data_IF_868597369125
#
_entry.id   IF_868597369125
#
_cell.length_a   1.000
_cell.length_b   1.000
_cell.length_c   1.000
_cell.angle_alpha   90.00
_cell.angle_beta   90.00
_cell.angle_gamma   90.00
#
_symmetry.space_group_name_H-M   'P 1'
#
loop_
_entity.id
_entity.type
_entity.pdbx_description
1 polymer ?
#
# COMPACT_ATOMS: atom_id res chain seq x y z
N UNK A 1 9.91 -5.67 -10.90
CA UNK A 1 8.50 -4.70 -11.84
C UNK A 1 8.64 -3.38 -11.27
N UNK A 2 8.56 -2.37 -11.63
CA UNK A 2 8.60 -1.11 -10.74
C UNK A 2 6.91 -1.16 -10.65
N UNK A 3 6.99 -0.24 -9.87
CA UNK A 3 5.42 0.18 -9.06
C UNK A 3 5.32 2.18 -9.10
N UNK A 4 3.84 2.03 -9.90
CA UNK A 4 4.44 3.70 -9.82
C UNK A 4 3.66 4.25 -8.72
N UNK A 5 3.66 5.32 -8.29
CA UNK A 5 3.07 6.01 -7.07
C UNK A 5 1.62 5.90 -7.24
N UNK A 6 1.10 5.83 -8.14
CA UNK A 6 -0.45 5.37 -8.37
C UNK A 6 -1.45 4.55 -7.70
N UNK A 7 -0.12 3.52 -7.84
CA UNK A 7 -0.31 1.82 -7.35
C UNK A 7 0.14 2.15 -6.14
N UNK A 8 1.20 2.61 -5.38
CA UNK A 8 1.43 2.21 -4.18
C UNK A 8 0.66 2.97 -3.20
N UNK A 9 -0.35 4.17 -3.96
CA UNK A 9 -1.28 5.29 -3.02
C UNK A 9 -2.49 3.66 -2.96
N UNK A 10 -2.67 3.35 -4.22
CA UNK A 10 -4.02 2.22 -4.04
C UNK A 10 -3.71 1.15 -3.37
N UNK A 11 -2.67 0.70 -2.86
CA UNK A 11 -2.18 -0.38 -2.36
C UNK A 11 -2.36 0.19 -1.10
N UNK A 12 -1.81 1.37 -0.53
CA UNK A 12 -1.66 2.04 1.09
C UNK A 12 -3.33 1.82 1.30
N UNK A 13 -4.35 2.68 0.26
CA UNK A 13 -5.51 2.49 0.85
C UNK A 13 -6.47 1.00 0.97
N UNK A 14 -5.72 -0.31 0.06
CA UNK A 14 -6.44 -1.57 0.33
C UNK A 14 -6.04 -1.88 1.61
N UNK A 15 -4.62 -1.92 1.98
CA UNK A 15 -3.82 -2.66 3.25
C UNK A 15 -5.06 -1.78 4.23
N UNK A 16 -4.81 -0.25 4.38
CA UNK A 16 -5.93 0.34 5.37
C UNK A 16 -7.15 0.03 5.80
N UNK A 17 -8.02 -0.73 4.32
CA UNK A 17 -9.39 -0.82 4.71
C UNK A 17 -9.86 -2.04 4.63
N UNK A 18 -8.52 -3.13 4.08
CA UNK A 18 -9.23 -4.57 4.49
C UNK A 18 -7.91 -5.21 5.62
N UNK A 19 -7.33 -4.39 5.80
CA UNK A 19 -6.41 -5.25 7.40
C UNK A 19 -6.40 -3.67 8.82
N UNK A 20 -7.15 -3.19 8.36
CA UNK A 20 -6.77 -1.96 9.47
C UNK A 20 -5.34 -1.61 9.83
N UNK A 21 -4.64 -1.64 8.97
CA UNK A 21 -3.09 -1.44 8.77
C UNK A 21 -2.80 -0.29 7.67
N UNK A 22 -1.85 0.94 8.56
CA UNK A 22 -1.51 1.83 7.71
C UNK A 22 -0.46 2.02 7.27
N UNK A 23 0.10 1.31 6.54
CA UNK A 23 1.72 1.35 6.17
C UNK A 23 2.42 2.42 5.58
N UNK A 24 3.21 2.17 5.71
CA UNK A 24 4.17 3.30 5.26
C UNK A 24 4.02 3.32 3.86
N UNK A 25 3.99 4.26 2.97
CA UNK A 25 3.87 4.63 1.06
C UNK A 25 5.40 3.62 0.44
N UNK A 26 6.49 3.64 1.01
CA UNK A 26 7.69 2.72 0.76
C UNK A 26 6.96 1.32 1.02
N UNK A 27 6.42 1.08 2.24
CA UNK A 27 6.26 -0.30 2.36
C UNK A 27 4.64 -0.75 1.51
N UNK A 28 4.03 0.57 1.08
CA UNK A 28 2.93 -0.16 -0.23
C UNK A 28 3.19 -0.63 -1.59
N UNK A 29 4.54 0.04 -1.66
CA UNK A 29 5.13 -0.10 -3.13
C UNK A 29 5.17 -2.34 -3.15
N UNK A 30 5.57 -2.91 -1.97
CA UNK A 30 5.73 -3.66 -2.12
C UNK A 30 4.67 -4.83 -1.81
N UNK A 31 3.35 -4.26 -1.10
CA UNK A 31 2.00 -4.56 -1.13
C UNK A 31 1.65 -4.35 -2.48
N UNK A 32 1.79 -3.59 -3.48
CA UNK A 32 1.14 -3.33 -4.53
C UNK A 32 1.60 -4.09 -5.84
N UNK A 33 3.14 -4.74 -5.60
CA UNK A 33 3.80 -5.91 -6.24
C UNK A 33 3.02 -7.09 -6.29
N UNK A 34 2.57 -7.32 -4.74
CA UNK A 34 2.85 -8.57 -4.51
C UNK A 34 1.14 -8.60 -4.76
N UNK A 35 0.40 -8.01 -4.83
CA UNK A 35 -1.13 -7.81 -5.12
C UNK A 35 -1.24 -8.22 -6.66
N UNK A 36 0.06 -8.34 -7.51
CA UNK A 36 -0.20 -8.24 -8.96
C UNK A 36 0.53 -9.89 -9.07
N UNK A 37 1.55 -9.87 -8.19
CA UNK A 37 2.14 -11.10 -8.54
C UNK A 37 1.31 -12.76 -7.83
N UNK A 38 0.57 -12.38 -6.45
CA UNK A 38 0.03 -13.21 -5.84
C UNK A 38 -0.92 -14.15 -6.98
N UNK A 39 -2.04 -13.41 -7.74
CA UNK A 39 -2.93 -13.92 -8.65
C UNK A 39 -1.85 -15.34 -9.48
N UNK A 40 -0.91 -15.06 -9.77
CA UNK A 40 -0.06 -15.87 -11.11
C UNK A 40 0.48 -16.68 -10.00
N UNK A 41 0.27 -17.17 -8.38
CA UNK A 41 0.98 -17.99 -8.00
C UNK A 41 0.39 -19.34 -7.28
N UNK A 42 0.35 -20.67 -7.32
CA UNK A 42 -0.49 -21.35 -6.39
C UNK A 42 -0.69 -20.93 -5.31
N UNK A 43 -2.05 -21.98 -4.90
CA UNK A 43 -2.67 -21.42 -3.29
C UNK A 43 -2.02 -21.32 -2.36
N UNK A 44 -1.25 -22.41 -2.63
CA UNK A 44 -0.51 -23.32 -1.08
C UNK A 44 0.74 -22.50 -1.00
N UNK A 45 1.13 -21.48 -2.18
CA UNK A 45 2.41 -20.71 -1.70
C UNK A 45 2.60 -19.83 -0.85
N UNK A 46 3.42 -19.39 -0.17
CA UNK A 46 3.48 -17.93 1.22
C UNK A 46 4.71 -17.18 0.95
N UNK A 47 3.93 -15.82 0.80
CA UNK A 47 4.89 -14.84 0.68
C UNK A 47 5.06 -13.80 1.63
N UNK A 48 6.21 -13.31 2.25
CA UNK A 48 6.40 -12.96 3.18
C UNK A 48 6.31 -11.16 2.85
N UNK A 49 6.03 -10.75 3.03
CA UNK A 49 6.16 -8.88 2.92
C UNK A 49 6.53 -8.47 4.02
N UNK A 50 8.05 -7.49 3.74
CA UNK A 50 8.17 -6.55 5.26
C UNK A 50 7.63 -5.42 4.94
N UNK A 51 6.48 -5.53 6.06
CA UNK A 51 6.18 -3.84 6.29
C UNK A 51 6.85 -2.56 7.17
N UNK A 52 7.99 -2.25 6.61
CA UNK A 52 9.08 -1.26 6.71
C UNK A 52 8.60 -0.43 7.78
N UNK A 53 8.00 0.16 8.22
CA UNK A 53 7.36 1.01 8.45
C UNK A 53 5.63 1.85 8.66
N UNK A 54 4.98 2.60 9.71
CA UNK A 54 3.81 2.60 9.65
C UNK A 54 3.08 4.42 9.00
N UNK A 55 2.55 4.34 8.31
CA UNK A 55 2.14 5.52 7.93
C UNK A 55 1.74 6.39 7.98
N UNK A 56 1.35 6.98 9.17
CA UNK A 56 1.01 8.06 9.79
C UNK A 56 1.36 9.50 9.34
N UNK A 57 2.74 9.40 8.91
CA UNK A 57 3.18 10.52 8.59
C UNK A 57 2.47 10.80 7.02
N UNK A 58 2.61 10.08 6.46
CA UNK A 58 2.17 9.81 4.88
C UNK A 58 0.72 10.08 4.03
N UNK A 59 -0.24 9.94 5.46
CA UNK A 59 -1.91 10.05 5.68
C UNK A 59 -1.84 11.74 4.82
N UNK A 60 -1.48 12.77 5.05
CA UNK A 60 -1.48 13.94 4.73
C UNK A 60 -0.88 14.28 3.24
N UNK A 61 0.11 13.41 2.97
CA UNK A 61 1.05 13.10 1.36
C UNK A 61 -0.56 12.81 0.85
N UNK A 62 -0.47 11.56 1.22
CA UNK A 62 -1.45 10.77 0.31
C UNK A 62 -3.00 11.64 -0.25
N UNK A 63 -3.47 12.10 0.98
CA UNK A 63 -4.86 12.97 0.82
C UNK A 63 -4.87 14.17 -0.16
N UNK A 64 -3.37 14.95 0.11
CA UNK A 64 -3.17 16.08 -0.72
C UNK A 64 -3.17 15.10 -2.31
N UNK A 65 -2.09 14.23 -2.66
CA UNK A 65 -2.11 13.81 -3.90
C UNK A 65 -3.48 13.16 -4.65
N UNK A 66 -4.35 12.81 -3.62
CA UNK A 66 -5.87 12.63 -4.24
C UNK A 66 -6.97 13.63 -4.36
N UNK A 67 -6.29 14.86 -4.16
CA UNK A 67 -7.03 16.05 -3.75
C UNK A 67 -8.28 15.74 -2.82
N UNK A 68 -7.69 15.29 -1.79
CA UNK A 68 -8.76 14.71 -0.47
C UNK A 68 -8.23 16.01 0.57
N UNK A 69 -9.11 17.02 1.15
CA UNK A 69 -8.73 18.01 1.87
C UNK A 69 -8.93 17.29 3.15
N UNK A 70 -7.99 17.69 4.13
CA UNK A 70 -8.24 17.04 5.39
C UNK A 70 -8.58 18.57 6.24
N UNK A 71 -9.58 18.87 6.70
CA UNK A 71 -9.99 19.64 7.80
C UNK A 71 -9.56 19.09 8.74
N UNK A 72 -8.02 19.90 9.74
CA UNK A 72 -7.75 20.58 10.94
C UNK A 72 -9.30 20.71 11.68
#
# INVERSE_FOLDING_TARGET
>A
MPITDAEAVEAFEYLSRMEGIIPAVESAHAVAWVKKLAPTLAKDQVIVINLSGRGDKDVAAIARYKGVSLYE
#
